data_IF_356015424911
#
_entry.id   IF_356015424911
#
_cell.length_a   1.000
_cell.length_b   1.000
_cell.length_c   1.000
_cell.angle_alpha   90.00
_cell.angle_beta   90.00
_cell.angle_gamma   90.00
#
_symmetry.space_group_name_H-M   'P 1'
#
loop_
_entity.id
_entity.type
_entity.pdbx_description
1 polymer ?
#
# COMPACT_ATOMS: atom_id res chain seq x y z
N UNK A 1 13.97 -4.96 -0.97
CA UNK A 1 14.49 -4.65 0.15
C UNK A 1 13.54 -2.73 0.64
N UNK A 2 13.27 -3.31 2.18
CA UNK A 2 12.37 -2.35 2.44
C UNK A 2 12.83 -1.82 4.23
N UNK A 3 12.58 -0.95 4.96
CA UNK A 3 14.12 -0.47 5.72
C UNK A 3 12.42 -0.63 6.75
N UNK A 4 12.87 -0.43 8.14
CA UNK A 4 11.89 0.06 9.25
C UNK A 4 12.71 1.02 10.02
N UNK A 5 11.91 2.28 9.63
CA UNK A 5 13.17 3.33 10.08
C UNK A 5 12.39 3.65 11.31
N UNK A 6 12.81 4.23 12.84
CA UNK A 6 12.13 4.91 13.98
C UNK A 6 12.85 6.06 13.90
N UNK A 7 12.04 6.71 14.12
CA UNK A 7 12.11 8.69 15.20
C UNK A 7 11.47 8.84 16.28
N UNK A 8 12.35 8.65 17.52
CA UNK A 8 12.07 9.08 18.86
C UNK A 8 12.75 10.14 19.54
N UNK A 9 12.07 11.04 20.67
CA UNK A 9 12.38 11.80 21.42
C UNK A 9 13.14 11.13 22.85
N UNK A 10 14.53 10.63 23.15
CA UNK A 10 14.95 10.31 24.32
C UNK A 10 15.09 10.82 24.90
N UNK A 11 14.56 10.82 26.58
CA UNK A 11 15.58 11.73 28.07
C UNK A 11 15.68 10.82 28.85
N UNK A 12 16.96 10.24 28.93
CA UNK A 12 17.64 9.35 30.46
C UNK A 12 18.04 8.27 29.53
N UNK A 13 17.16 7.67 28.70
CA UNK A 13 17.46 6.43 27.94
C UNK A 13 18.34 6.30 26.95
N UNK A 14 19.06 5.30 26.19
CA UNK A 14 19.37 5.25 25.26
C UNK A 14 19.38 3.44 24.86
N UNK A 15 20.02 3.65 23.54
CA UNK A 15 19.82 2.16 22.90
C UNK A 15 18.97 1.55 22.88
N UNK A 16 17.46 1.93 22.73
CA UNK A 16 16.41 1.24 22.00
C UNK A 16 15.96 0.33 21.14
N UNK A 17 15.40 -0.83 21.97
CA UNK A 17 15.88 -2.06 20.32
C UNK A 17 14.04 -2.86 20.90
N UNK A 18 13.62 -3.58 19.75
CA UNK A 18 12.54 -4.67 20.22
C UNK A 18 13.51 -5.79 20.99
N UNK A 19 13.09 -6.39 22.08
CA UNK A 19 13.26 -7.74 22.53
C UNK A 19 13.26 -8.92 22.02
N UNK A 20 14.49 -8.76 21.12
CA UNK A 20 14.38 -9.74 19.94
C UNK A 20 15.45 -11.01 20.04
N UNK A 21 14.78 -12.27 20.68
CA UNK A 21 16.13 -13.12 21.38
C UNK A 21 15.39 -14.64 20.54
N UNK A 22 16.45 -15.42 20.86
CA UNK A 22 16.10 -17.05 19.99
C UNK A 22 14.75 -17.23 21.37
N UNK A 23 15.20 -16.88 22.34
CA UNK A 23 14.00 -18.12 23.26
C UNK A 23 13.19 -16.81 23.70
N UNK A 24 12.96 -15.86 23.75
CA UNK A 24 11.71 -14.57 23.62
C UNK A 24 11.52 -13.84 22.12
N UNK A 25 11.20 -14.15 21.20
CA UNK A 25 11.63 -13.43 19.93
C UNK A 25 10.18 -12.55 19.95
N UNK A 26 10.10 -11.04 18.82
CA UNK A 26 9.85 -10.22 18.93
C UNK A 26 8.87 -10.53 17.52
N UNK A 27 7.54 -10.19 17.80
CA UNK A 27 6.53 -10.55 16.60
C UNK A 27 6.53 -8.83 16.14
N UNK A 28 7.01 -8.89 14.88
CA UNK A 28 7.26 -7.77 14.04
C UNK A 28 5.68 -7.17 13.55
N UNK A 29 4.87 -6.03 13.97
CA UNK A 29 3.16 -6.44 13.39
C UNK A 29 3.31 -5.17 12.60
N UNK A 30 2.54 -5.59 11.34
CA UNK A 30 2.68 -4.52 10.08
C UNK A 30 0.80 -5.22 9.24
N UNK A 31 0.31 -3.91 8.67
CA UNK A 31 -0.31 -3.72 8.09
C UNK A 31 0.28 -3.89 6.34
N UNK A 32 -0.20 -5.43 5.92
CA UNK A 32 0.29 -5.64 4.60
C UNK A 32 -0.65 -5.40 3.69
N UNK A 33 -0.26 -4.38 2.11
CA UNK A 33 -0.76 -4.95 1.21
C UNK A 33 -0.46 -5.29 0.18
N UNK A 34 -1.45 -5.87 -0.88
CA UNK A 34 -0.87 -6.57 -1.88
C UNK A 34 -0.32 -6.23 -3.45
N UNK A 35 0.88 -6.46 -3.58
CA UNK A 35 1.14 -5.69 -4.97
C UNK A 35 0.63 -5.61 -5.77
N UNK A 36 0.08 -6.89 -6.33
CA UNK A 36 -0.69 -7.55 -7.09
C UNK A 36 -2.33 -6.88 -7.55
N UNK A 37 -2.45 -6.74 -6.64
CA UNK A 37 -4.18 -5.94 -6.24
C UNK A 37 -4.54 -5.21 -5.61
N UNK A 38 -3.50 -4.61 -4.62
CA UNK A 38 -3.84 -3.63 -3.86
C UNK A 38 -4.35 -3.48 -2.75
N UNK A 39 -5.44 -4.69 -2.68
CA UNK A 39 -5.78 -4.92 -1.39
C UNK A 39 -5.12 -4.82 -0.06
N UNK A 40 -5.41 -4.42 0.64
CA UNK A 40 -4.75 -4.38 2.28
C UNK A 40 -5.16 -5.51 3.25
N UNK A 41 -4.62 -6.35 3.83
CA UNK A 41 -5.17 -7.32 4.81
C UNK A 41 -6.09 -6.79 6.16
N UNK A 42 -7.16 -7.56 6.11
CA UNK A 42 -7.92 -7.21 6.87
C UNK A 42 -7.34 -7.28 8.77
N UNK A 43 -6.56 -7.62 8.78
CA UNK A 43 -6.01 -7.85 10.44
C UNK A 43 -4.85 -7.53 10.36
N UNK A 44 -4.17 -7.03 11.12
CA UNK A 44 -2.47 -7.10 11.32
C UNK A 44 -1.69 -8.14 11.23
N UNK A 45 -0.83 -8.33 10.54
CA UNK A 45 0.35 -9.42 10.53
C UNK A 45 1.31 -9.42 11.08
N UNK A 46 1.78 -10.13 12.02
CA UNK A 46 2.92 -10.27 12.99
C UNK A 46 3.88 -11.48 12.48
N UNK A 47 5.10 -11.24 12.42
CA UNK A 47 5.36 -12.15 12.07
C UNK A 47 7.55 -12.00 12.94
N UNK A 48 8.11 -13.32 13.24
CA UNK A 48 9.54 -13.48 14.01
C UNK A 48 10.55 -13.04 12.94
N UNK A 49 11.61 -13.06 13.35
CA UNK A 49 13.00 -13.32 12.56
C UNK A 49 13.37 -14.54 12.50
N UNK A 50 12.82 -15.24 13.45
CA UNK A 50 13.11 -16.69 13.91
C UNK A 50 12.89 -17.65 13.23
N UNK A 51 11.29 -17.33 12.50
CA UNK A 51 10.24 -18.38 11.92
C UNK A 51 10.76 -18.32 10.38
N UNK A 52 10.70 -19.69 10.04
CA UNK A 52 11.00 -20.04 8.57
C UNK A 52 9.63 -20.99 7.91
N UNK A 53 9.81 -20.52 6.66
CA UNK A 53 8.25 -21.03 5.90
C UNK A 53 8.75 -21.23 4.66
N UNK A 54 8.54 -23.12 4.22
CA UNK A 54 9.00 -22.65 2.89
C UNK A 54 8.11 -22.24 1.69
N UNK A 55 8.63 -21.48 0.39
CA UNK A 55 8.13 -20.38 -0.48
C UNK A 55 7.36 -21.31 -1.47
N UNK A 56 6.56 -22.02 -1.89
CA UNK A 56 5.65 -23.01 -2.55
C UNK A 56 6.11 -22.80 -3.39
N UNK A 57 6.81 -23.60 -4.72
CA UNK A 57 6.94 -23.77 -5.76
C UNK A 57 8.56 -22.67 -5.94
N UNK A 58 9.33 -22.40 -4.60
CA UNK A 58 10.80 -22.35 -5.07
C UNK A 58 11.21 -22.98 -3.87
N UNK A 59 13.08 -22.65 -4.01
CA UNK A 59 14.18 -22.91 -2.90
C UNK A 59 14.58 -22.54 -1.59
N UNK A 60 13.96 -21.15 -1.32
CA UNK A 60 14.03 -20.19 -0.82
C UNK A 60 12.76 -20.37 0.33
N UNK A 61 13.51 -19.92 1.73
CA UNK A 61 12.62 -20.44 2.94
C UNK A 61 12.04 -18.14 3.26
N UNK A 62 11.26 -17.99 3.61
CA UNK A 62 11.22 -16.66 4.04
C UNK A 62 10.33 -16.71 5.87
N UNK A 63 10.61 -15.48 6.21
CA UNK A 63 10.15 -15.71 8.06
C UNK A 63 8.27 -15.45 7.89
N UNK A 64 8.01 -14.83 6.49
CA UNK A 64 6.77 -14.69 6.76
C UNK A 64 6.30 -15.41 4.73
N UNK A 65 4.97 -16.03 4.75
CA UNK A 65 4.76 -16.52 3.81
C UNK A 65 3.24 -16.43 3.98
N UNK A 66 2.26 -16.03 2.98
CA UNK A 66 1.24 -15.85 3.48
C UNK A 66 0.23 -15.60 1.71
N UNK A 67 -0.62 -16.06 1.43
CA UNK A 67 -1.60 -16.35 0.32
C UNK A 67 -2.45 -14.81 0.81
N UNK A 68 -2.58 -14.23 -0.93
CA UNK A 68 -3.87 -12.43 -0.74
C UNK A 68 -5.03 -13.29 -0.77
N UNK A 69 -5.92 -12.80 0.18
CA UNK A 69 -7.36 -13.51 0.70
C UNK A 69 -7.86 -12.49 -0.94
N UNK A 70 -7.95 -11.96 -1.63
CA UNK A 70 -8.60 -11.01 -2.46
C UNK A 70 -8.15 -11.98 -4.11
N UNK A 71 -6.66 -11.58 -4.22
CA UNK A 71 -5.96 -12.53 -5.51
C UNK A 71 -5.73 -13.11 -5.58
N UNK A 72 -5.21 -14.27 -4.43
CA UNK A 72 -5.23 -15.91 -4.35
C UNK A 72 -3.40 -15.82 -4.88
N UNK A 73 -2.46 -14.84 -5.13
CA UNK A 73 -0.88 -14.81 -5.26
C UNK A 73 -0.77 -15.06 -4.09
N UNK A 74 0.16 -15.63 -3.67
CA UNK A 74 1.55 -16.30 -2.96
C UNK A 74 2.42 -14.74 -2.72
N UNK A 75 2.51 -13.93 -1.26
CA UNK A 75 3.32 -12.99 -0.86
C UNK A 75 4.37 -13.62 0.37
N UNK A 76 5.65 -13.02 0.20
CA UNK A 76 6.32 -13.53 1.38
C UNK A 76 7.44 -12.02 1.58
N UNK A 77 7.38 -12.50 2.81
CA UNK A 77 8.80 -11.76 3.25
C UNK A 77 10.19 -12.31 4.15
N UNK A 78 10.93 -11.46 4.42
CA UNK A 78 12.43 -12.13 5.21
C UNK A 78 13.45 -10.60 6.14
N UNK A 79 13.20 -10.86 7.12
CA UNK A 79 13.91 -9.91 7.74
C UNK A 79 15.65 -10.27 7.52
N UNK A 80 15.88 -9.23 6.90
CA UNK A 80 17.48 -9.35 6.47
C UNK A 80 18.94 -9.22 7.60
N UNK A 81 18.48 -8.33 8.16
CA UNK A 81 19.10 -7.38 9.14
C UNK A 81 18.04 -6.72 10.68
N UNK A 82 18.74 -6.65 11.77
CA UNK A 82 18.48 -5.92 13.03
C UNK A 82 18.36 -6.82 14.04
N UNK A 83 17.81 -7.04 14.89
CA UNK A 83 17.30 -4.98 14.87
C UNK A 83 18.50 -4.52 15.25
N UNK A 84 18.54 -3.12 15.32
CA UNK A 84 19.76 -2.57 15.40
C UNK A 84 18.93 -1.37 16.30
N UNK A 85 19.75 -1.25 17.54
CA UNK A 85 19.03 -0.14 18.59
C UNK A 85 19.33 0.86 18.58
N UNK A 86 18.15 1.92 18.31
CA UNK A 86 18.19 3.30 18.65
C UNK A 86 18.84 4.05 19.28
N UNK A 87 19.45 4.88 19.03
CA UNK A 87 20.74 5.51 19.63
C UNK A 87 20.26 7.44 19.78
N UNK A 88 20.52 8.02 21.44
CA UNK A 88 20.32 9.42 21.51
C UNK A 88 21.12 9.94 20.01
N UNK A 89 20.39 10.30 19.20
CA UNK A 89 21.20 10.98 17.91
C UNK A 89 20.81 12.63 18.27
N UNK A 90 21.76 13.33 18.01
CA UNK A 90 22.09 15.25 18.14
C UNK A 90 21.46 15.39 17.42
N UNK A 91 20.79 14.78 16.21
CA UNK A 91 19.74 15.43 15.61
C UNK A 91 18.54 14.74 15.19
N UNK A 92 17.63 15.64 16.64
CA UNK A 92 16.29 15.01 16.97
C UNK A 92 15.20 14.82 15.71
N UNK A 93 15.74 14.65 14.30
CA UNK A 93 15.10 14.78 12.64
C UNK A 93 15.48 13.52 12.21
N UNK A 94 16.66 13.03 12.64
CA UNK A 94 16.86 11.72 11.59
C UNK A 94 16.72 10.61 12.24
N UNK A 95 15.57 9.90 11.46
CA UNK A 95 15.19 8.55 11.78
C UNK A 95 15.89 7.23 11.34
N UNK A 96 16.71 6.51 12.78
CA UNK A 96 17.45 5.39 12.05
C UNK A 96 16.55 4.26 11.83
N UNK A 97 17.27 3.37 11.04
CA UNK A 97 17.15 1.99 10.80
C UNK A 97 17.21 0.61 11.95
N UNK A 98 15.97 -0.03 12.22
CA UNK A 98 15.67 -1.12 13.09
C UNK A 98 16.33 -2.23 12.20
N UNK A 99 15.04 -2.68 11.50
CA UNK A 99 15.41 -3.67 10.38
C UNK A 99 15.63 -3.35 9.48
N UNK A 100 16.32 -4.36 8.24
CA UNK A 100 16.22 -4.22 6.42
C UNK A 100 15.46 -5.52 6.48
N UNK A 101 14.37 -5.70 5.41
CA UNK A 101 13.24 -6.53 4.98
C UNK A 101 13.81 -6.65 3.53
N UNK A 102 13.14 -7.76 2.94
CA UNK A 102 13.22 -8.15 1.43
C UNK A 102 11.77 -8.49 1.34
N UNK A 103 10.75 -8.02 0.78
CA UNK A 103 8.97 -7.93 0.17
C UNK A 103 8.54 -8.97 -1.49
N UNK A 104 8.17 -9.33 -1.36
CA UNK A 104 7.66 -10.16 -2.78
C UNK A 104 6.39 -10.40 -2.61
N UNK A 105 5.71 -9.95 -3.67
CA UNK A 105 4.36 -10.30 -3.80
C UNK A 105 3.11 -9.20 -3.20
N UNK A 106 3.97 -8.40 -1.87
CA UNK A 106 3.29 -8.15 -0.41
C UNK A 106 4.21 -6.67 -0.55
N UNK A 107 3.86 -5.79 0.29
CA UNK A 107 4.23 -4.59 0.73
C UNK A 107 3.77 -4.06 1.83
N UNK A 108 4.33 -3.61 3.49
CA UNK A 108 3.61 -3.47 4.32
C UNK A 108 3.87 -1.67 4.13
N UNK A 109 2.35 -1.30 4.96
CA UNK A 109 1.81 0.06 5.07
C UNK A 109 2.38 0.77 5.98
N UNK A 110 1.75 0.14 7.50
CA UNK A 110 1.81 0.61 8.88
C UNK A 110 2.39 -0.33 9.81
N UNK A 111 3.03 0.12 10.40
CA UNK A 111 4.19 -0.54 11.84
C UNK A 111 3.30 -0.75 12.81
N UNK A 112 3.29 -1.47 13.77
CA UNK A 112 2.60 -0.86 15.51
C UNK A 112 3.92 -2.09 16.28
N UNK A 113 4.08 -0.91 16.82
CA UNK A 113 5.42 -1.30 18.11
C UNK A 113 5.00 -2.34 19.26
N UNK A 114 4.03 -3.18 19.13
CA UNK A 114 3.42 -3.96 19.86
C UNK A 114 4.67 -4.84 20.41
N UNK A 115 4.53 -5.34 22.05
CA UNK A 115 5.51 -6.60 22.32
C UNK A 115 6.43 -5.74 23.48
N UNK A 116 7.10 -6.11 24.08
CA UNK A 116 7.97 -5.40 25.03
C UNK A 116 9.58 -4.74 24.12
N UNK A 117 9.62 -3.68 24.35
CA UNK A 117 10.98 -3.15 24.17
C UNK A 117 12.43 -3.31 25.06
N UNK A 118 13.50 -2.93 25.11
CA UNK A 118 14.39 -2.69 25.87
C UNK A 118 15.00 -1.38 25.81
N UNK A 119 15.63 -0.61 26.49
CA UNK A 119 16.48 0.40 26.66
C UNK A 119 17.50 0.72 27.28
N UNK A 120 18.26 1.35 27.84
CA UNK A 120 19.67 1.69 28.95
C UNK A 120 19.63 3.20 29.49
N UNK A 121 19.85 3.59 30.53
CA UNK A 121 19.97 4.63 31.06
C UNK A 121 21.04 5.33 30.62
N UNK A 122 21.40 6.26 29.84
CA UNK A 122 22.72 6.90 29.34
C UNK A 122 23.77 6.74 30.44
N UNK A 123 23.63 7.26 31.80
CA UNK A 123 24.48 7.42 32.42
C UNK A 123 24.86 6.23 33.30
N UNK A 124 23.48 5.84 33.94
CA UNK A 124 23.35 4.87 35.08
C UNK A 124 23.42 2.86 34.28
N UNK A 125 23.57 3.01 32.81
CA UNK A 125 23.22 1.72 32.60
C UNK A 125 22.49 0.58 33.04
N UNK A 126 21.25 1.50 33.19
CA UNK A 126 20.03 1.06 34.26
C UNK A 126 19.33 0.26 32.69
N UNK A 127 19.30 -0.82 33.28
CA UNK A 127 18.51 -1.60 32.03
C UNK A 127 17.32 -1.91 31.94
N UNK A 128 16.29 -1.13 30.97
CA UNK A 128 15.21 -0.93 31.19
C UNK A 128 14.15 -2.17 30.14
N UNK A 129 12.99 -2.65 30.74
CA UNK A 129 12.81 -4.20 29.84
C UNK A 129 11.43 -3.88 29.98
N UNK A 130 10.87 -4.56 29.34
CA UNK A 130 8.96 -4.48 28.95
C UNK A 130 8.64 -3.14 29.12
N UNK A 131 8.94 -2.49 28.38
CA UNK A 131 8.89 -1.15 27.59
C UNK A 131 7.29 -1.31 26.78
N UNK A 132 6.54 -0.84 26.81
CA UNK A 132 5.42 -0.86 26.08
C UNK A 132 5.18 0.84 25.31
N UNK A 133 5.35 0.64 24.17
CA UNK A 133 5.64 1.45 23.29
C UNK A 133 4.46 1.60 22.01
N UNK A 134 3.16 1.20 22.48
CA UNK A 134 1.86 1.42 21.40
C UNK A 134 0.91 2.04 21.28
N UNK A 135 0.77 3.07 22.95
CA UNK A 135 0.73 4.53 22.92
C UNK A 135 1.67 5.36 22.02
N UNK A 136 2.89 5.23 21.60
CA UNK A 136 3.93 5.95 21.20
C UNK A 136 4.88 7.07 22.27
N UNK A 137 4.50 6.60 23.26
CA UNK A 137 4.94 7.56 24.69
C UNK A 137 5.45 6.14 26.02
N UNK A 138 6.48 6.56 26.72
CA UNK A 138 6.58 5.75 28.00
C UNK A 138 7.28 6.52 28.69
N UNK A 139 7.30 6.15 30.46
CA UNK A 139 7.86 7.35 30.81
C UNK A 139 8.05 6.42 32.33
N UNK A 140 9.28 6.55 32.85
CA UNK A 140 9.82 5.72 34.32
C UNK A 140 10.84 6.71 35.13
N UNK A 141 11.58 6.24 35.93
CA UNK A 141 12.78 6.68 37.17
C UNK A 141 14.09 5.77 36.76
N UNK A 142 14.74 6.22 36.55
CA UNK A 142 16.33 5.85 37.17
C UNK A 142 16.87 6.30 38.27
N UNK A 143 16.47 4.96 39.30
CA UNK A 143 16.95 5.31 40.97
C UNK A 143 18.33 5.42 41.08
N UNK A 144 19.35 4.67 40.08
CA UNK A 144 21.01 4.79 40.20
C UNK A 144 21.15 6.22 39.57
N UNK A 145 20.60 7.43 38.42
CA UNK A 145 20.85 8.48 38.36
C UNK A 145 20.42 9.91 39.05
N UNK A 146 18.94 9.22 39.90
CA UNK A 146 18.25 9.82 40.41
C UNK A 146 17.26 11.24 39.26
N UNK A 147 17.38 10.81 38.16
CA UNK A 147 16.58 11.41 36.82
C UNK A 147 15.21 10.75 36.74
N UNK A 148 14.38 11.61 36.13
CA UNK A 148 13.17 10.89 35.28
C UNK A 148 13.63 10.96 33.92
N UNK A 149 13.23 9.25 33.22
CA UNK A 149 13.84 8.98 31.67
C UNK A 149 12.27 8.84 31.22
N UNK A 150 12.46 8.96 29.81
CA UNK A 150 11.08 8.97 28.66
C UNK A 150 11.37 9.23 27.77
N UNK A 151 10.13 8.25 26.75
CA UNK A 151 10.62 8.22 25.36
C UNK A 151 9.51 8.61 24.88
N UNK A 152 9.03 9.67 23.93
CA UNK A 152 8.35 10.42 23.39
C UNK A 152 7.98 10.48 21.62
N UNK A 153 7.07 10.58 21.38
CA UNK A 153 6.59 10.77 19.90
C UNK A 153 7.35 10.24 18.75
N UNK A 154 7.09 8.80 19.17
CA UNK A 154 7.74 7.54 18.22
C UNK A 154 6.31 7.71 17.29
N UNK A 155 7.42 7.21 15.88
CA UNK A 155 7.30 7.90 14.69
C UNK A 155 7.63 6.47 13.95
N UNK A 156 6.98 5.90 13.37
CA UNK A 156 7.11 4.81 12.42
C UNK A 156 7.27 4.61 11.01
N UNK A 157 8.29 4.49 9.93
CA UNK A 157 8.40 5.23 8.48
C UNK A 157 8.90 3.85 8.04
N UNK A 158 8.03 3.46 7.00
CA UNK A 158 8.77 2.31 6.04
C UNK A 158 9.16 2.81 4.68
N UNK A 159 10.31 2.64 4.67
CA UNK A 159 11.12 3.08 3.61
C UNK A 159 11.62 2.26 2.40
N UNK A 160 11.50 2.57 1.43
CA UNK A 160 11.75 1.58 0.19
C UNK A 160 13.08 2.13 -0.49
N UNK A 161 14.49 1.51 0.55
CA UNK A 161 16.14 1.70 0.33
C UNK A 161 15.88 0.82 -1.23
N UNK A 162 16.45 1.53 -2.44
CA UNK A 162 17.06 1.12 -3.19
C UNK A 162 18.36 0.70 -3.43
N UNK A 163 18.35 -0.86 -3.59
CA UNK A 163 19.67 -1.72 -2.95
C UNK A 163 20.90 -1.14 -3.90
N UNK A 164 21.59 -0.14 -3.31
CA UNK A 164 22.51 -0.37 -3.47
C UNK A 164 23.68 -1.53 -3.22
N UNK A 165 23.62 -2.08 -4.62
CA UNK A 165 24.73 -3.45 -4.69
C UNK A 165 26.27 -2.84 -4.05
N UNK A 166 26.36 -2.80 -2.70
CA UNK A 166 27.77 -2.89 -2.71
C UNK A 166 28.71 -3.68 -3.37
N UNK A 167 29.23 -4.01 -4.63
CA UNK A 167 30.09 -5.19 -4.56
C UNK A 167 31.18 -5.56 -3.48
N UNK A 168 31.00 -6.72 -3.31
CA UNK A 168 31.78 -6.71 -2.41
C UNK A 168 33.04 -7.32 -2.88
N UNK A 169 33.50 -6.44 -2.95
CA UNK A 169 35.74 -6.85 -2.97
C UNK A 169 35.43 -8.48 -2.93
N UNK A 170 35.89 -9.42 -3.34
CA UNK A 170 35.87 -10.76 -3.18
C UNK A 170 37.76 -10.83 -3.19
N UNK A 171 38.09 -10.41 -2.00
CA UNK A 171 39.68 -10.56 -1.47
C UNK A 171 39.93 -11.84 -1.55
N UNK A 172 40.15 -12.63 -2.77
CA UNK A 172 40.45 -14.12 -2.33
C UNK A 172 41.93 -14.13 -2.83
N UNK A 173 42.17 -14.30 -1.39
CA UNK A 173 43.26 -14.22 -0.87
C UNK A 173 44.19 -15.81 -1.34
N UNK A 174 44.32 -16.08 -2.41
CA UNK A 174 44.59 -17.61 -2.94
C UNK A 174 46.72 -17.32 -3.22
N UNK A 175 47.35 -18.02 -2.21
CA UNK A 175 48.91 -17.82 -2.53
C UNK A 175 49.01 -17.88 -4.22
N UNK A 176 50.17 -17.57 -4.52
CA UNK A 176 50.69 -17.80 -5.87
C UNK A 176 51.76 -19.26 -5.98
N UNK A 177 51.09 -19.82 -7.00
CA UNK A 177 51.63 -21.10 -6.69
C UNK A 177 52.05 -21.34 -8.62
N UNK A 178 53.71 -21.20 -8.96
CA UNK A 178 54.41 -21.44 -10.40
C UNK A 178 54.02 -22.29 -10.56
N UNK A 179 53.40 -22.56 -11.50
CA UNK A 179 53.50 -23.72 -12.65
C UNK A 179 54.11 -23.38 -14.12
N UNK A 180 54.86 -24.10 -14.42
CA UNK A 180 56.13 -24.21 -15.64
C UNK A 180 55.07 -24.91 -17.01
N UNK A 181 55.67 -24.63 -18.00
CA UNK A 181 55.00 -24.94 -19.53
C UNK A 181 55.74 -25.73 -20.02
N UNK A 182 55.37 -26.71 -19.86
CA UNK A 182 55.26 -28.21 -21.11
C UNK A 182 53.80 -28.18 -21.99
N UNK A 183 54.41 -28.55 -23.54
CA UNK A 183 53.58 -28.85 -24.35
C UNK A 183 52.60 -29.89 -24.51
N UNK A 184 51.61 -29.82 -25.08
CA UNK A 184 50.89 -31.31 -26.05
C UNK A 184 51.22 -32.25 -26.46
N UNK A 185 50.50 -33.36 -26.49
CA UNK A 185 50.73 -34.70 -27.64
C UNK A 185 49.21 -34.39 -28.57
N UNK A 186 49.56 -34.92 -29.59
CA UNK A 186 48.57 -34.86 -30.91
C UNK A 186 47.06 -35.93 -30.82
N UNK A 187 46.41 -35.49 -31.59
CA UNK A 187 45.15 -36.01 -31.37
C UNK A 187 44.75 -37.25 -32.65
N UNK A 188 44.13 -38.38 -32.25
CA UNK A 188 43.59 -39.19 -32.98
C UNK A 188 41.98 -39.18 -33.46
N UNK A 189 41.35 -39.92 -34.33
CA UNK A 189 39.53 -40.55 -34.60
C UNK A 189 40.21 -42.05 -34.91
N UNK A 190 38.76 -42.07 -35.48
CA UNK A 190 37.72 -41.29 -35.86
C UNK A 190 36.37 -42.17 -35.77
N UNK A 191 34.88 -40.99 -35.55
CA UNK A 191 33.93 -41.94 -36.26
C UNK A 191 32.84 -42.49 -35.33
N UNK A 192 31.47 -42.75 -35.29
CA UNK A 192 30.65 -42.53 -36.35
C UNK A 192 29.31 -41.97 -36.06
N UNK A 193 27.82 -41.58 -36.80
CA UNK A 193 26.24 -41.52 -36.51
C UNK A 193 26.24 -40.82 -35.65
N UNK A 194 25.01 -40.56 -35.09
CA UNK A 194 23.57 -40.36 -36.20
C UNK A 194 22.66 -39.39 -35.90
N UNK A 195 21.98 -38.92 -35.98
CA UNK A 195 21.46 -38.41 -37.24
C UNK A 195 20.32 -37.09 -37.60
N UNK A 196 19.61 -36.37 -38.78
CA UNK A 196 19.20 -36.10 -39.48
C UNK A 196 17.88 -35.48 -39.17
N UNK A 197 17.40 -34.51 -39.35
CA UNK A 197 16.69 -33.30 -40.00
C UNK A 197 16.29 -31.89 -39.02
N UNK A 198 15.85 -30.95 -40.67
CA UNK A 198 15.18 -29.84 -40.41
C UNK A 198 15.30 -29.50 -42.13
N UNK A 199 13.78 -28.77 -41.72
CA UNK A 199 13.37 -27.85 -43.15
C UNK A 199 11.96 -27.31 -42.76
N UNK A 200 12.13 -26.12 -43.67
CA UNK A 200 11.02 -24.96 -43.47
C UNK A 200 11.22 -23.97 -43.38
N UNK A 201 11.48 -23.08 -44.66
CA UNK A 201 11.34 -22.07 -45.85
C UNK A 201 10.03 -21.04 -45.34
N UNK A 202 10.76 -19.22 -45.67
CA UNK A 202 10.46 -18.57 -46.10
C UNK A 202 8.48 -18.26 -46.05
N UNK A 203 7.89 -17.13 -45.84
CA UNK A 203 7.17 -16.28 -47.19
C UNK A 203 6.83 -15.21 -46.14
N UNK A 204 6.84 -13.73 -47.19
CA UNK A 204 6.31 -12.45 -46.94
C UNK A 204 4.63 -12.38 -47.58
N UNK A 205 4.13 -11.58 -47.98
CA UNK A 205 4.49 -9.81 -47.33
C UNK A 205 3.32 -9.20 -47.49
N UNK A 206 3.27 -7.70 -47.23
CA UNK A 206 2.77 -6.44 -47.97
C UNK A 206 1.75 -5.98 -46.83
N UNK A 207 1.69 -4.96 -46.69
CA UNK A 207 0.61 -3.60 -46.65
C UNK A 207 0.28 -3.27 -45.49
N UNK A 208 0.07 -2.07 -44.81
CA UNK A 208 0.06 -0.91 -45.77
C UNK A 208 0.08 0.54 -44.79
N UNK A 209 0.87 1.21 -44.73
CA UNK A 209 0.52 2.51 -43.97
C UNK A 209 -0.33 3.86 -44.73
N UNK A 210 -0.50 4.58 -43.47
CA UNK A 210 -1.22 5.90 -43.79
C UNK A 210 -1.18 6.50 -43.08
N UNK A 211 -0.01 8.12 -42.46
CA UNK A 211 -0.55 9.21 -42.00
C UNK A 211 -1.14 10.25 -42.41
N UNK A 212 -1.88 11.23 -41.91
CA UNK A 212 -2.39 12.56 -42.83
C UNK A 212 -2.58 13.08 -41.26
N UNK A 213 -2.13 14.62 -41.25
CA UNK A 213 -1.88 15.45 -40.66
C UNK A 213 -3.09 16.68 -41.21
N UNK A 214 -3.43 17.43 -40.40
CA UNK A 214 -4.45 18.54 -41.01
C UNK A 214 -5.14 19.63 -40.02
N UNK A 215 -4.44 20.92 -39.53
CA UNK A 215 -4.74 21.96 -38.91
C UNK A 215 -5.97 23.10 -40.14
N UNK A 216 -5.92 24.44 -39.70
CA UNK A 216 -6.84 24.66 -38.39
C UNK A 216 -7.85 26.05 -39.26
N UNK A 217 -8.57 26.72 -38.12
CA UNK A 217 -8.98 27.80 -37.98
C UNK A 217 -10.09 28.40 -37.55
N UNK A 218 -10.35 29.85 -37.42
CA UNK A 218 -11.36 30.39 -36.73
C UNK A 218 -11.95 30.37 -35.78
N UNK A 219 -11.91 31.50 -34.57
CA UNK A 219 -11.98 32.74 -34.10
C UNK A 219 -13.11 33.31 -34.51
N UNK A 220 -13.38 33.46 -33.22
CA UNK A 220 -14.15 34.86 -33.06
C UNK A 220 -14.30 35.69 -31.90
N UNK A 221 -14.19 37.27 -31.42
CA UNK A 221 -14.41 37.79 -30.55
C UNK A 221 -14.94 38.39 -30.06
N UNK A 222 -16.09 38.57 -28.85
CA UNK A 222 -16.96 39.92 -28.68
C UNK A 222 -17.41 39.93 -27.44
N UNK A 223 -16.61 40.75 -26.70
CA UNK A 223 -17.08 42.64 -25.87
C UNK A 223 -18.54 42.16 -25.59
N UNK A 224 -18.47 42.68 -24.17
CA UNK A 224 -18.01 43.83 -23.58
C UNK A 224 -18.73 44.59 -23.07
N UNK A 225 -18.68 45.40 -21.82
CA UNK A 225 -18.96 46.43 -21.12
C UNK A 225 -20.34 45.70 -20.18
N UNK A 226 -20.70 46.81 -19.19
CA UNK A 226 -20.31 47.79 -18.57
C UNK A 226 -21.17 48.11 -16.89
N UNK A 227 -20.29 49.09 -16.10
CA UNK A 227 -20.81 49.43 -14.78
C UNK A 227 -20.53 50.68 -15.29
N UNK A 228 -21.66 51.39 -14.51
CA UNK A 228 -21.66 52.27 -13.11
C UNK A 228 -23.04 52.40 -12.38
N UNK A 229 -23.15 53.51 -11.22
CA UNK A 229 -22.46 53.31 -9.98
C UNK A 229 -22.87 53.32 -8.73
N UNK A 230 -22.51 53.80 -7.33
CA UNK A 230 -22.72 54.50 -6.74
C UNK A 230 -24.06 54.16 -5.61
N UNK A 231 -23.99 53.85 -4.11
CA UNK A 231 -24.82 53.83 -3.35
C UNK A 231 -24.10 54.11 -1.91
N UNK A 232 -24.13 54.39 -1.04
CA UNK A 232 -23.58 54.35 0.70
C UNK A 232 -24.90 54.35 2.14
N UNK A 233 -24.12 53.52 2.87
CA UNK A 233 -24.63 53.09 4.24
C UNK A 233 -25.60 51.96 3.88
N UNK A 234 -25.91 51.45 5.05
CA UNK A 234 -25.74 51.31 6.30
C UNK A 234 -25.29 49.83 6.95
N UNK A 235 -24.53 49.85 7.77
CA UNK A 235 -24.05 48.33 8.64
C UNK A 235 -24.90 47.55 9.33
N UNK A 236 -25.88 45.99 8.72
CA UNK A 236 -26.25 45.20 9.52
C UNK A 236 -25.50 43.96 9.40
N UNK A 237 -25.78 42.94 10.29
CA UNK A 237 -25.13 41.79 10.43
C UNK A 237 -25.67 41.05 9.21
N UNK A 238 -24.95 40.08 8.39
CA UNK A 238 -25.31 38.74 7.99
C UNK A 238 -23.90 37.82 8.32
N UNK A 239 -24.24 36.98 8.75
CA UNK A 239 -22.81 35.68 8.60
C UNK A 239 -22.64 35.35 7.18
N UNK A 240 -21.98 35.37 6.49
CA UNK A 240 -21.49 35.18 4.99
C UNK A 240 -20.65 33.93 5.49
N UNK A 241 -22.00 33.02 5.68
CA UNK A 241 -21.70 31.42 5.47
C UNK A 241 -21.49 30.57 4.15
N UNK A 242 -20.10 30.96 3.54
CA UNK A 242 -19.55 31.12 2.70
C UNK A 242 -19.00 29.07 2.91
N UNK A 243 -20.51 28.89 3.21
CA UNK A 243 -20.17 27.02 3.30
C UNK A 243 -19.59 26.27 2.45
N UNK A 244 -18.07 26.68 1.57
CA UNK A 244 -17.41 25.74 1.08
C UNK A 244 -17.46 24.70 1.51
N UNK A 245 -18.34 23.53 1.02
CA UNK A 245 -18.38 22.61 1.92
C UNK A 245 -16.90 21.72 1.90
N UNK A 246 -16.77 21.23 3.12
CA UNK A 246 -15.23 21.20 2.82
C UNK A 246 -15.47 19.73 2.57
N UNK A 247 -14.55 18.95 1.79
CA UNK A 247 -14.54 17.56 1.61
C UNK A 247 -14.09 16.57 2.46
N UNK A 248 -14.74 16.92 3.61
CA UNK A 248 -14.48 15.60 4.82
C UNK A 248 -14.41 14.25 4.14
N UNK A 249 -13.11 13.65 4.09
CA UNK A 249 -13.77 12.00 3.26
C UNK A 249 -14.20 10.92 4.39
N UNK A 250 -15.25 11.45 4.09
CA UNK A 250 -16.33 10.44 4.95
C UNK A 250 -16.41 8.70 4.18
N UNK A 251 -15.84 7.92 5.13
CA UNK A 251 -15.38 7.04 5.58
C UNK A 251 -17.03 6.22 4.43
N UNK A 252 -16.49 5.89 2.98
CA UNK A 252 -18.28 5.44 2.73
C UNK A 252 -18.83 4.49 3.07
N UNK A 253 -18.23 3.28 4.08
CA UNK A 253 -19.15 2.11 4.69
C UNK A 253 -19.88 2.27 6.02
N UNK A 254 -19.51 3.48 6.82
CA UNK A 254 -20.55 4.30 8.21
C UNK A 254 -21.51 5.05 7.10
N UNK A 255 -21.24 5.52 6.28
CA UNK A 255 -22.21 6.26 5.37
C UNK A 255 -23.34 5.60 4.57
N UNK A 256 -23.18 4.87 4.09
CA UNK A 256 -23.85 3.50 3.48
C UNK A 256 -24.57 2.60 4.66
N UNK A 257 -24.22 2.28 6.02
CA UNK A 257 -24.92 2.05 7.21
C UNK A 257 -25.97 2.60 7.66
N UNK A 258 -25.58 4.40 7.65
CA UNK A 258 -26.26 5.00 7.94
C UNK A 258 -27.85 5.52 6.85
N UNK A 259 -27.75 5.23 6.05
CA UNK A 259 -28.38 4.98 4.24
C UNK A 259 -29.29 3.74 4.58
N UNK A 260 -28.91 3.03 5.29
CA UNK A 260 -29.89 1.71 5.03
C UNK A 260 -31.28 1.79 5.75
N UNK A 261 -32.70 1.41 4.84
CA UNK A 261 -33.70 1.79 5.11
C UNK A 261 -34.14 3.37 3.86
N UNK A 262 -33.58 4.08 3.68
CA UNK A 262 -33.56 4.83 1.94
C UNK A 262 -33.68 4.39 1.14
N UNK A 263 -34.54 4.61 0.22
CA UNK A 263 -34.46 4.65 -1.36
C UNK A 263 -33.53 5.53 -1.89
N UNK A 264 -33.02 4.46 -2.97
CA UNK A 264 -31.80 4.64 -3.46
C UNK A 264 -32.00 4.06 -5.29
N UNK A 265 -31.12 5.81 -6.34
CA UNK A 265 -31.16 5.41 -7.36
C UNK A 265 -29.58 4.64 -7.60
N UNK A 266 -29.37 3.50 -8.18
CA UNK A 266 -28.25 2.64 -8.56
C UNK A 266 -27.70 2.54 -9.63
N UNK A 267 -26.92 3.06 -10.64
CA UNK A 267 -26.39 3.09 -11.52
C UNK A 267 -25.64 1.53 -12.34
N UNK A 268 -25.78 1.16 -13.42
CA UNK A 268 -24.22 0.07 -13.45
C UNK A 268 -23.50 0.66 -14.38
N UNK A 269 -22.39 0.15 -14.44
CA UNK A 269 -20.92 0.25 -15.48
C UNK A 269 -21.41 -0.07 -16.95
N UNK A 270 -22.31 -0.93 -17.51
CA UNK A 270 -22.47 -1.08 -18.47
C UNK A 270 -23.94 -1.22 -18.52
N UNK A 271 -24.23 -1.46 -19.95
CA UNK A 271 -26.13 -1.50 -20.35
C UNK A 271 -27.14 -0.20 -20.16
N UNK A 272 -26.24 0.65 -19.53
CA UNK A 272 -27.49 1.93 -19.50
C UNK A 272 -28.27 1.55 -17.92
N UNK A 273 -28.11 0.38 -17.57
CA UNK A 273 -29.17 0.02 -16.75
C UNK A 273 -29.47 0.83 -15.10
N UNK A 274 -30.57 0.80 -14.54
CA UNK A 274 -30.57 2.41 -13.55
C UNK A 274 -31.41 1.41 -12.72
N UNK A 275 -31.24 1.00 -11.19
CA UNK A 275 -32.10 0.36 -10.36
C UNK A 275 -32.58 0.92 -9.63
N UNK A 276 -34.08 1.40 -8.88
CA UNK A 276 -34.37 2.13 -8.12
C UNK A 276 -35.01 0.90 -6.98
N UNK A 277 -34.63 1.30 -5.95
CA UNK A 277 -35.20 0.35 -4.39
C UNK A 277 -34.84 1.05 -3.23
N UNK A 278 -35.76 0.52 -2.62
CA UNK A 278 -35.18 0.60 -0.86
C UNK A 278 -33.98 -0.12 -0.49
N UNK A 279 -33.02 0.66 -0.11
CA UNK A 279 -31.56 -0.11 0.64
C UNK A 279 -32.14 -1.05 1.87
N UNK A 280 -31.99 -2.48 1.58
CA UNK A 280 -32.25 -3.45 2.78
C UNK A 280 -31.33 -3.46 3.66
N UNK A 281 -30.09 -4.12 3.09
CA UNK A 281 -28.66 -3.98 3.48
C UNK A 281 -27.66 -3.84 2.44
N UNK A 282 -26.34 -3.89 3.56
CA UNK A 282 -24.95 -3.79 2.60
C UNK A 282 -23.84 -4.99 3.16
N UNK A 283 -23.24 -5.79 2.58
CA UNK A 283 -22.18 -6.10 3.10
C UNK A 283 -20.71 -5.84 3.30
N UNK A 284 -19.59 -6.78 3.84
CA UNK A 284 -18.49 -6.43 4.26
C UNK A 284 -17.72 -5.92 2.40
N UNK A 285 -18.15 -6.24 1.65
CA UNK A 285 -17.93 -5.69 0.02
C UNK A 285 -18.23 -4.45 -0.47
N UNK A 286 -19.63 -4.07 0.04
CA UNK A 286 -20.66 -3.06 -0.48
C UNK A 286 -21.19 -3.40 -1.38
N UNK A 287 -21.72 -4.72 -1.53
CA UNK A 287 -22.73 -4.88 -2.32
C UNK A 287 -23.67 -4.55 -1.76
N UNK A 288 -24.72 -4.58 -2.58
CA UNK A 288 -26.18 -3.55 -2.08
C UNK A 288 -27.79 -4.54 -2.30
N UNK A 289 -28.04 -4.70 -0.82
CA UNK A 289 -29.39 -5.56 -1.51
C UNK A 289 -30.15 -4.33 -1.20
N UNK A 290 -31.23 -4.48 -2.63
CA UNK A 290 -32.18 -3.67 -2.56
C UNK A 290 -33.64 -4.55 -2.55
N UNK A 291 -34.64 -3.45 -1.98
CA UNK A 291 -36.35 -4.65 -1.55
C UNK A 291 -37.20 -3.71 -2.91
N UNK A 292 -38.12 -3.40 -3.23
CA UNK A 292 -39.23 -3.15 -4.01
C UNK A 292 -38.45 -2.17 -5.47
N UNK A 293 -37.51 -3.23 -5.76
CA UNK A 293 -36.52 -2.66 -7.23
C UNK A 293 -37.37 -2.86 -8.16
N UNK A 294 -37.10 -1.49 -8.93
CA UNK A 294 -37.68 -1.43 -10.23
C UNK A 294 -36.39 -1.04 -11.16
N UNK A 295 -36.46 -1.95 -12.47
CA UNK A 295 -35.38 -1.75 -13.49
C UNK A 295 -35.43 -1.01 -14.57
N UNK A 296 -34.47 -0.24 -14.89
CA UNK A 296 -34.71 1.33 -15.97
C UNK A 296 -33.56 0.65 -16.91
N UNK A 297 -34.07 0.50 -17.99
CA UNK A 297 -33.18 0.75 -19.07
C UNK A 297 -33.17 1.61 -19.73
N UNK A 298 -32.06 2.12 -20.19
CA UNK A 298 -32.38 3.92 -21.72
C UNK A 298 -33.45 4.71 -20.97
N UNK A 299 -33.47 4.74 -19.58
CA UNK A 299 -34.49 5.52 -18.61
C UNK A 299 -35.83 5.04 -18.82
N UNK A 300 -35.93 4.29 -19.51
CA UNK A 300 -37.73 3.49 -19.63
C UNK A 300 -37.67 2.42 -18.27
N UNK A 301 -38.47 2.17 -17.27
CA UNK A 301 -38.96 1.43 -16.76
C UNK A 301 -39.39 0.24 -17.54
N UNK A 302 -39.07 -1.25 -17.41
CA UNK A 302 -38.59 -2.28 -17.90
C UNK A 302 -39.45 -3.32 -16.57
N UNK A 303 -39.30 -3.00 -15.65
CA UNK A 303 -40.53 -3.99 -14.54
C UNK A 303 -40.13 -3.97 -13.10
N UNK A 304 -40.66 -3.96 -12.02
CA UNK A 304 -40.31 -4.50 -10.53
C UNK A 304 -39.75 -5.69 -10.88
N UNK A 305 -38.59 -5.83 -9.97
CA UNK A 305 -37.78 -7.06 -10.04
C UNK A 305 -38.07 -7.19 -8.41
N UNK A 306 -38.44 -6.68 -7.51
CA UNK A 306 -38.71 -7.09 -6.28
C UNK A 306 -37.12 -6.88 -5.08
N UNK A 307 -36.63 -8.07 -5.39
CA UNK A 307 -35.69 -8.24 -4.15
C UNK A 307 -34.18 -8.41 -4.87
N UNK A 308 -33.58 -7.36 -5.01
CA UNK A 308 -32.16 -7.81 -5.78
C UNK A 308 -30.77 -7.41 -5.08
N UNK A 309 -30.33 -8.36 -5.41
CA UNK A 309 -28.26 -8.24 -4.90
C UNK A 309 -27.82 -7.56 -5.83
N UNK A 310 -27.63 -6.13 -5.71
CA UNK A 310 -26.48 -5.88 -6.14
C UNK A 310 -24.94 -6.07 -6.01
N UNK A 311 -23.80 -6.59 -7.21
CA UNK A 311 -22.86 -6.60 -6.20
C UNK A 311 -22.17 -5.42 -6.86
N UNK A 312 -20.80 -4.96 -6.02
CA UNK A 312 -20.44 -3.79 -5.50
C UNK A 312 -19.55 -3.15 -7.14
N UNK A 313 -18.64 -4.46 -7.66
CA UNK A 313 -17.79 -3.94 -8.80
C UNK A 313 -18.67 -3.58 -10.03
N UNK A 314 -19.73 -4.15 -10.22
CA UNK A 314 -21.20 -3.58 -11.32
C UNK A 314 -21.10 -2.18 -11.17
N UNK A 315 -21.34 -1.68 -9.47
CA UNK A 315 -21.95 -0.04 -9.60
C UNK A 315 -21.47 1.09 -10.13
N UNK A 316 -21.61 1.84 -11.01
CA UNK A 316 -20.83 2.41 -11.33
C UNK A 316 -20.92 3.77 -10.21
N UNK A 317 -22.28 4.65 -9.97
CA UNK A 317 -22.54 5.59 -8.75
C UNK A 317 -23.96 4.91 -8.30
N UNK A 318 -24.01 5.64 -7.13
CA UNK A 318 -25.44 5.49 -6.62
C UNK A 318 -25.91 7.03 -5.77
N UNK A 319 -27.23 7.42 -5.42
CA UNK A 319 -27.71 8.36 -4.92
C UNK A 319 -28.93 8.45 -4.09
N UNK A 320 -29.27 8.93 -3.70
CA UNK A 320 -30.53 9.27 -2.63
C UNK A 320 -31.70 9.10 -3.94
N UNK A 321 -32.76 8.91 -3.88
CA UNK A 321 -34.05 8.80 -4.71
C UNK A 321 -34.65 10.29 -5.07
N UNK A 322 -33.91 11.23 -3.47
CA UNK A 322 -34.37 12.93 -3.77
C UNK A 322 -33.72 13.45 -3.84
N UNK A 323 -32.43 13.31 -4.21
CA UNK A 323 -31.17 14.07 -4.45
C UNK A 323 -31.00 13.96 -6.40
N UNK A 324 -31.47 12.72 -6.73
CA UNK A 324 -31.17 12.35 -8.73
C UNK A 324 -32.49 12.37 -9.15
N UNK A 325 -32.51 13.11 -10.40
CA UNK A 325 -33.54 13.00 -10.92
C UNK A 325 -33.10 11.77 -12.24
N UNK A 326 -34.18 11.11 -12.22
CA UNK A 326 -34.03 10.20 -13.33
C UNK A 326 -33.50 10.50 -15.00
N UNK A 327 -33.02 10.38 -15.89
CA UNK A 327 -32.46 10.97 -17.00
C UNK A 327 -32.46 12.30 -17.16
N UNK A 328 -31.04 13.24 -17.50
CA UNK A 328 -30.65 12.66 -18.47
C UNK A 328 -29.37 12.85 -19.03
N UNK A 329 -29.04 11.93 -19.74
CA UNK A 329 -27.86 11.76 -20.48
C UNK A 329 -27.14 12.21 -21.30
N UNK A 330 -26.41 13.31 -20.67
CA UNK A 330 -25.89 14.75 -21.13
C UNK A 330 -24.32 14.70 -19.85
N UNK A 331 -23.71 13.72 -20.39
CA UNK A 331 -21.85 14.13 -20.12
C UNK A 331 -21.35 15.67 -20.64
N UNK A 332 -21.39 16.66 -19.44
CA UNK A 332 -21.15 17.92 -19.54
C UNK A 332 -19.81 17.77 -18.89
#
# INVERSE_FOLDING_TARGET
MLSLVLSAELEGVTALQPKDTPDEPYYYTFKVQCTSCREIHPNWVSFTRFEQHEISGSRGEANLVMKCKNCGRPGSASILAGPNAYQVDQDKRKGQKIIDMDCRGLEFTDFKPDGEWEAKGVESSTAFTAIDLVEGEWYDYDEKAGEEVSIKELKAQLHIFARRVSESASTSSRPPYLIQSTPAPAPSRPARSQSIFRKGESNLPAGRSRYLLGEPLSQSLHSGSSIPPSGVHHARDRPCSNNIMSFQPVNPRPFLQARVGSELIIRLKWGQTEYKGKLESIDSYMNVLLRDTEEFIDGKNTGTLGLVLIRCNNILWMGTADDVEMTDMALK
#
